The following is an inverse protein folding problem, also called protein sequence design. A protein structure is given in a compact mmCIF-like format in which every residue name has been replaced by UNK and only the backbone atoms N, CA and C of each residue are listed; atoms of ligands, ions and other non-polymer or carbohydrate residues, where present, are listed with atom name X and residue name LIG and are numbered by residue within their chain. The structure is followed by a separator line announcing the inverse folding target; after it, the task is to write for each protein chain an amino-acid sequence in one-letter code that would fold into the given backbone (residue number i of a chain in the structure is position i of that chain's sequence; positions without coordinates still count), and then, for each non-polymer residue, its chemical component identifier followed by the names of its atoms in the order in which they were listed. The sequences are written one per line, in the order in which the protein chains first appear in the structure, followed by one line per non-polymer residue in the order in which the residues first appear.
data_IF_728432817141
#
_entry.id   IF_728432817141
#
_cell.length_a   1.000
_cell.length_b   1.000
_cell.length_c   1.000
_cell.angle_alpha   90.00
_cell.angle_beta   90.00
_cell.angle_gamma   90.00
#
_symmetry.space_group_name_H-M   'P 1'
#
loop_
_entity.id
_entity.type
_entity.pdbx_description
1 polymer ?
#
# COMPACT_ATOMS: atom_id res chain seq x y z
N UNK A 1 6.99 4.14 -9.09
CA UNK A 1 6.16 5.24 -7.75
C UNK A 1 4.69 5.15 -7.97
N UNK A 2 3.97 4.79 -6.85
CA UNK A 2 2.61 5.14 -6.92
C UNK A 2 2.10 6.35 -7.60
N UNK A 3 1.42 6.40 -8.38
CA UNK A 3 0.65 7.85 -9.29
C UNK A 3 -0.96 8.06 -8.54
N UNK A 4 -0.46 8.86 -8.37
CA UNK A 4 -2.21 9.00 -7.96
C UNK A 4 -2.74 10.74 -8.41
N UNK A 5 -3.61 10.48 -9.75
CA UNK A 5 -3.65 11.15 -10.32
C UNK A 5 -5.28 11.74 -10.33
N UNK A 6 -5.48 12.37 -8.79
CA UNK A 6 -7.20 12.05 -8.54
C UNK A 6 -6.93 13.79 -7.77
N UNK A 7 -6.07 14.67 -8.04
CA UNK A 7 -6.53 15.62 -7.60
C UNK A 7 -5.86 16.09 -6.46
N UNK A 8 -5.82 15.33 -5.38
CA UNK A 8 -5.58 15.25 -3.53
C UNK A 8 -3.86 15.72 -3.59
N UNK A 9 -4.04 16.08 -2.10
CA UNK A 9 -2.92 16.22 -1.90
C UNK A 9 -1.51 15.06 -1.76
N UNK A 10 -0.54 15.09 -2.19
CA UNK A 10 0.52 14.25 -1.25
C UNK A 10 0.46 13.73 -0.50
N UNK A 11 -0.01 14.40 0.86
CA UNK A 11 -0.02 13.75 1.84
C UNK A 11 -1.56 13.18 2.36
N UNK A 12 -2.27 12.97 1.51
CA UNK A 12 -3.78 12.38 1.46
C UNK A 12 -4.13 10.97 2.02
N UNK A 13 -4.41 10.65 2.56
CA UNK A 13 -4.79 9.07 2.82
C UNK A 13 -5.34 8.50 1.70
N UNK A 14 -5.23 7.38 1.23
CA UNK A 14 -5.33 6.67 0.00
C UNK A 14 -6.07 5.41 0.91
N UNK A 15 -7.38 5.21 0.44
CA UNK A 15 -7.45 3.60 0.73
C UNK A 15 -7.02 2.45 0.15
N UNK A 16 -6.98 1.45 0.45
CA UNK A 16 -6.28 -0.24 -0.21
C UNK A 16 -6.77 0.12 -1.73
N UNK A 17 -7.89 -0.05 -2.44
CA UNK A 17 -8.21 -0.07 -3.63
C UNK A 17 -7.56 0.93 -4.48
N UNK A 18 -7.08 2.51 -4.09
CA UNK A 18 -6.75 3.81 -4.06
C UNK A 18 -4.99 2.62 -4.53
N UNK A 19 -4.74 2.59 -3.46
CA UNK A 19 -3.22 2.11 -3.37
C UNK A 19 -2.92 0.89 -4.41
N UNK A 20 -4.05 -0.44 -4.13
CA UNK A 20 -3.78 -1.28 -5.14
C UNK A 20 -4.08 -0.54 -6.50
N UNK A 21 -5.07 0.21 -7.09
CA UNK A 21 -4.60 0.68 -8.22
C UNK A 21 -3.71 1.56 -9.01
N UNK A 22 -2.95 2.02 -8.00
CA UNK A 22 -1.79 3.23 -8.15
C UNK A 22 -0.56 2.18 -8.38
N UNK A 23 -0.52 1.19 -7.69
CA UNK A 23 1.01 0.26 -7.60
C UNK A 23 0.70 -0.59 -8.59
N UNK A 24 -0.31 -1.28 -8.63
CA UNK A 24 -0.29 -2.56 -9.67
C UNK A 24 -0.57 -3.62 -8.93
N UNK A 25 -0.33 -3.70 -7.69
CA UNK A 25 -0.12 -4.86 -6.14
C UNK A 25 -2.08 -5.03 -5.76
N UNK A 26 -2.37 -6.37 -5.86
CA UNK A 26 -3.36 -6.83 -5.49
C UNK A 26 -3.59 -6.23 -3.92
N UNK A 27 -5.53 -6.12 -3.73
CA UNK A 27 -5.79 -5.56 -2.36
C UNK A 27 -5.45 -6.70 -1.29
N UNK A 28 -5.26 -8.37 -1.88
CA UNK A 28 -5.26 -9.28 -0.46
C UNK A 28 -3.71 -9.22 -0.29
N UNK A 29 -2.99 -9.09 -1.61
CA UNK A 29 -1.38 -8.86 -0.75
C UNK A 29 -1.30 -8.20 -0.07
N UNK A 30 -1.66 -6.76 -0.54
CA UNK A 30 -1.38 -5.77 0.43
C UNK A 30 -1.95 -6.07 1.82
N UNK A 31 -2.98 -6.58 2.37
CA UNK A 31 -3.35 -7.18 3.45
C UNK A 31 -2.88 -8.20 3.87
N UNK A 32 -2.09 -9.14 2.71
CA UNK A 32 -0.76 -10.20 4.09
C UNK A 32 0.39 -9.08 3.75
N UNK A 33 0.90 -8.82 3.12
CA UNK A 33 1.92 -7.50 3.93
C UNK A 33 1.62 -7.23 4.71
N UNK A 34 0.70 -6.53 5.52
CA UNK A 34 0.09 -6.00 6.76
C UNK A 34 0.54 -7.03 8.24
N UNK A 35 0.34 -8.34 7.32
CA UNK A 35 0.07 -8.55 8.71
C UNK A 35 1.90 -9.70 8.49
N UNK A 36 2.72 -9.82 6.93
CA UNK A 36 4.16 -9.38 7.37
C UNK A 36 5.24 -9.06 7.63
N UNK A 37 4.93 -7.43 7.64
CA UNK A 37 5.54 -6.73 7.96
C UNK A 37 4.90 -5.81 9.11
N UNK A 38 5.65 -5.92 10.05
CA UNK A 38 4.99 -5.25 11.25
C UNK A 38 4.74 -3.18 11.18
N UNK A 39 5.99 -3.11 10.71
CA UNK A 39 6.08 -1.72 10.33
C UNK A 39 4.92 -1.16 8.96
N UNK A 40 4.27 -1.68 8.65
CA UNK A 40 3.16 -1.87 7.26
C UNK A 40 2.24 -1.60 8.43
N UNK A 41 1.53 -0.09 8.83
CA UNK A 41 0.32 -0.17 9.48
C UNK A 41 -0.76 0.85 9.22
N UNK A 42 -1.11 0.63 8.33
CA UNK A 42 -2.30 1.36 7.68
C UNK A 42 -3.06 1.92 8.86
N UNK A 43 -4.16 2.98 8.36
CA UNK A 43 -5.01 3.41 9.69
C UNK A 43 -6.23 2.50 8.93
N UNK A 44 -6.54 2.27 10.38
CA UNK A 44 -8.72 2.05 10.62
C UNK A 44 -9.18 2.68 10.83
N UNK A 45 -10.21 3.00 9.93
CA UNK A 45 -11.43 4.28 10.42
C UNK A 45 -12.98 2.90 11.00
N UNK A 46 -13.54 3.72 11.34
CA UNK A 46 -14.90 2.75 11.51
C UNK A 46 -15.88 2.56 10.46
N UNK A 47 -15.89 1.06 10.52
CA UNK A 47 -16.27 0.20 8.97
C UNK A 47 -15.56 -1.06 8.91
N UNK A 48 -14.16 -0.59 9.60
CA UNK A 48 -12.72 -1.59 9.25
C UNK A 48 -12.53 -0.89 8.00
N UNK A 49 -12.52 0.44 7.53
CA UNK A 49 -12.21 0.35 6.18
C UNK A 49 -10.39 1.28 6.53
N UNK A 50 -9.48 0.63 5.82
CA UNK A 50 -7.69 0.80 5.67
C UNK A 50 -7.41 1.92 4.79
N UNK A 51 -6.81 2.58 5.38
CA UNK A 51 -6.22 4.29 4.79
C UNK A 51 -4.81 4.09 5.35
N UNK A 52 -3.96 4.17 3.90
CA UNK A 52 -2.41 4.15 3.55
C UNK A 52 -2.13 5.43 4.09
N UNK A 53 -1.24 5.90 5.05
CA UNK A 53 -0.55 7.25 4.79
C UNK A 53 0.53 6.97 3.55
N UNK A 54 1.08 8.65 3.26
CA UNK A 54 2.53 8.28 2.09
C UNK A 54 3.52 7.64 2.89
N UNK A 55 3.61 7.21 3.94
CA UNK A 55 5.06 6.75 3.94
C UNK A 55 4.64 5.18 4.37
N UNK A 56 3.22 4.83 4.61
CA UNK A 56 2.60 3.44 4.45
C UNK A 56 2.78 3.13 3.02
N UNK A 57 2.35 4.29 1.81
CA UNK A 57 2.44 3.72 0.84
C UNK A 57 4.09 3.51 0.12
N UNK A 58 5.26 4.34 0.80
CA UNK A 58 6.15 4.13 0.25
C UNK A 58 6.58 2.77 0.69
N UNK A 59 6.35 2.24 2.17
CA UNK A 59 7.12 0.88 2.66
C UNK A 59 6.54 0.14 1.23
N UNK A 60 5.28 0.20 1.01
CA UNK A 60 4.44 -0.78 -0.25
C UNK A 60 5.32 -1.05 -1.30
N UNK A 61 5.68 0.26 -1.73
CA UNK A 61 7.02 0.20 -2.92
C UNK A 61 8.04 -0.49 -2.50
N UNK A 62 8.65 -0.30 -1.54
CA UNK A 62 9.75 -0.82 -0.99
C UNK A 62 9.40 -2.52 -1.21
N UNK A 63 8.48 -2.64 -0.22
CA UNK A 63 8.47 -4.22 -0.24
C UNK A 63 8.38 -4.86 -1.85
N UNK A 64 7.60 -4.14 -2.61
CA UNK A 64 7.02 -4.84 -3.74
C UNK A 64 8.71 -4.77 -4.99
N UNK A 65 9.20 -3.88 -4.37
CA UNK A 65 10.83 -3.49 -4.97
C UNK A 65 11.61 -5.04 -4.41
N UNK A 66 11.68 -5.20 -3.22
CA UNK A 66 12.40 -6.10 -2.97
C UNK A 66 12.34 -7.46 -3.33
N UNK A 67 10.85 -7.37 -3.10
CA UNK A 67 10.36 -9.09 -4.00
C UNK A 67 10.56 -9.23 -5.11
N UNK A 68 10.71 -8.55 -5.96
CA UNK A 68 11.31 -8.68 -7.30
C UNK A 68 12.34 -8.71 -7.72
N UNK A 69 12.96 -8.42 -6.90
CA UNK A 69 14.87 -8.46 -6.58
C UNK A 69 15.14 -9.80 -6.54
N UNK A 70 14.53 -10.22 -5.39
CA UNK A 70 14.71 -11.41 -4.43
C UNK A 70 14.08 -12.60 -6.24
N UNK A 71 13.65 -12.59 -6.70
CA UNK A 71 12.62 -13.44 -7.43
C UNK A 71 11.59 -13.87 -6.84
N UNK A 72 11.06 -13.90 -5.91
CA UNK A 72 10.01 -13.75 -5.38
C UNK A 72 8.62 -13.87 -5.55
N UNK A 73 7.63 -14.76 -6.26
CA UNK A 73 6.70 -14.62 -6.69
C UNK A 73 5.54 -14.89 -5.60
N UNK A 74 4.75 -13.80 -5.30
CA UNK A 74 3.45 -13.81 -4.11
C UNK A 74 2.22 -14.15 -5.55
#
# INVERSE_FOLDING_TARGET
MASFDDGKDSGALRTIGEVAKATGIKPHVLRYWEQQFPTLRPLTRSGGRRYYRPEDIELVERIERLVNLSLIHI
#
